data_IF_212305322775
#
_entry.id   IF_212305322775
#
_cell.length_a   1.000
_cell.length_b   1.000
_cell.length_c   1.000
_cell.angle_alpha   90.00
_cell.angle_beta   90.00
_cell.angle_gamma   90.00
#
_symmetry.space_group_name_H-M   'P 1'
#
loop_
_entity.id
_entity.type
_entity.pdbx_description
1 polymer ?
#
# COMPACT_ATOMS: atom_id res chain seq x y z
N UNK A 1 30.09 -13.43 -5.36
CA UNK A 1 29.64 -13.96 -6.79
C UNK A 1 28.36 -13.47 -6.66
N UNK A 2 28.08 -12.63 -7.04
CA UNK A 2 26.28 -11.65 -6.71
C UNK A 2 25.01 -12.97 -6.73
N UNK A 3 24.75 -13.23 -5.83
CA UNK A 3 23.05 -13.72 -5.95
C UNK A 3 22.05 -13.20 -6.91
N UNK A 4 21.85 -13.76 -7.50
CA UNK A 4 21.06 -13.02 -8.50
C UNK A 4 19.32 -13.38 -7.80
N UNK A 5 18.95 -12.17 -7.79
CA UNK A 5 17.85 -11.67 -6.90
C UNK A 5 16.92 -12.44 -7.94
N UNK A 6 16.21 -13.45 -7.74
CA UNK A 6 14.74 -13.83 -8.56
C UNK A 6 14.25 -12.73 -8.79
N UNK A 7 14.29 -12.26 -10.00
CA UNK A 7 13.37 -11.11 -10.49
C UNK A 7 11.98 -11.99 -11.33
N UNK A 8 11.07 -11.97 -10.09
CA UNK A 8 10.02 -13.59 -11.06
C UNK A 8 9.68 -12.32 -12.51
N UNK A 9 10.54 -13.10 -13.58
CA UNK A 9 9.56 -13.39 -14.85
C UNK A 9 9.72 -11.90 -15.48
N UNK A 10 9.87 -11.57 -16.27
CA UNK A 10 9.91 -11.03 -18.07
C UNK A 10 9.45 -11.82 -19.15
N UNK A 11 8.45 -11.53 -20.13
CA UNK A 11 7.38 -10.85 -19.91
C UNK A 11 6.05 -11.89 -20.71
N UNK A 12 5.01 -11.94 -20.00
CA UNK A 12 3.67 -11.72 -20.03
C UNK A 12 3.50 -10.18 -19.88
N UNK A 13 3.67 -9.62 -20.86
CA UNK A 13 3.55 -7.84 -20.67
C UNK A 13 2.07 -7.65 -20.04
N UNK A 14 2.37 -7.28 -18.77
CA UNK A 14 1.48 -7.05 -17.81
C UNK A 14 0.85 -5.42 -18.25
N UNK A 15 -0.14 -5.38 -19.42
CA UNK A 15 -0.54 -4.30 -19.87
C UNK A 15 -1.49 -3.81 -18.79
N UNK A 16 -0.68 -2.68 -18.04
CA UNK A 16 -1.46 -1.17 -17.20
C UNK A 16 -2.25 -0.14 -18.52
N UNK A 17 -2.94 0.04 -17.79
CA UNK A 17 -4.06 1.43 -18.18
C UNK A 17 -3.80 2.54 -17.63
N UNK A 18 -3.86 3.52 -18.37
CA UNK A 18 -4.21 4.95 -17.29
C UNK A 18 -5.12 4.57 -17.42
N UNK A 19 -5.12 5.25 -15.61
CA UNK A 19 -6.38 5.21 -14.83
C UNK A 19 -7.08 6.66 -15.17
N UNK A 20 -8.38 6.58 -14.63
CA UNK A 20 -8.91 7.96 -14.66
C UNK A 20 -9.93 7.63 -13.44
N UNK A 21 -10.59 8.94 -12.83
CA UNK A 21 -11.30 9.47 -11.73
C UNK A 21 -12.43 8.24 -11.53
N UNK A 22 -13.21 8.33 -12.79
CA UNK A 22 -14.60 7.47 -13.04
C UNK A 22 -13.91 5.80 -12.97
N UNK A 23 -13.27 5.58 -13.46
CA UNK A 23 -12.44 4.02 -13.53
C UNK A 23 -11.80 3.58 -11.58
N UNK A 24 -11.61 4.47 -11.21
CA UNK A 24 -10.89 4.32 -10.08
C UNK A 24 -11.97 3.94 -8.99
N UNK A 25 -12.79 5.23 -9.04
CA UNK A 25 -14.25 5.29 -8.02
C UNK A 25 -14.71 3.82 -8.57
N UNK A 26 -14.87 3.46 -9.46
CA UNK A 26 -16.08 2.11 -10.12
C UNK A 26 -14.94 0.41 -9.18
N UNK A 27 -13.69 1.11 -9.35
CA UNK A 27 -12.98 -0.30 -8.81
C UNK A 27 -13.21 -0.01 -7.25
N UNK A 28 -12.79 1.11 -6.52
CA UNK A 28 -12.66 0.86 -5.23
C UNK A 28 -14.09 0.67 -4.81
N UNK A 29 -14.94 1.12 -5.32
CA UNK A 29 -16.17 0.51 -4.70
C UNK A 29 -16.58 -0.76 -4.66
N UNK A 30 -16.02 -1.36 -5.36
CA UNK A 30 -16.48 -3.07 -6.07
C UNK A 30 -14.94 -3.58 -4.90
N UNK A 31 -13.85 -3.14 -4.66
CA UNK A 31 -12.90 -3.55 -4.33
C UNK A 31 -13.61 -3.59 -2.75
N UNK A 32 -14.02 -2.30 -2.07
CA UNK A 32 -14.30 -2.30 -0.76
C UNK A 32 -15.33 -3.46 0.05
N UNK A 33 -16.27 -3.98 -0.78
CA UNK A 33 -16.78 -5.62 0.11
C UNK A 33 -15.60 -6.59 -0.11
N UNK A 34 -14.98 -7.01 -0.80
CA UNK A 34 -13.63 -7.70 -0.71
C UNK A 34 -12.77 -7.45 0.39
N UNK A 35 -12.27 -6.07 0.28
CA UNK A 35 -11.20 -5.77 1.44
C UNK A 35 -12.32 -5.89 2.62
N UNK A 36 -13.14 -5.28 2.98
CA UNK A 36 -14.31 -5.71 4.43
C UNK A 36 -14.03 -7.40 4.65
N UNK A 37 -14.62 -8.16 3.57
CA UNK A 37 -14.65 -9.32 3.65
C UNK A 37 -12.94 -9.93 4.47
N UNK A 38 -12.17 -9.50 3.56
CA UNK A 38 -10.99 -10.06 3.94
C UNK A 38 -10.30 -10.05 5.09
N UNK A 39 -10.75 -8.75 5.69
CA UNK A 39 -10.31 -8.32 7.15
C UNK A 39 -11.36 -9.24 8.49
N UNK A 40 -12.22 -9.64 8.18
CA UNK A 40 -13.21 -10.21 8.78
C UNK A 40 -12.63 -11.84 9.14
N UNK A 41 -12.54 -12.02 7.67
CA UNK A 41 -12.04 -13.61 7.37
C UNK A 41 -10.44 -13.80 8.31
N UNK A 42 -9.51 -12.50 8.16
CA UNK A 42 -8.10 -12.23 8.83
C UNK A 42 -8.37 -12.22 10.19
N UNK A 43 -9.05 -11.45 11.13
CA UNK A 43 -8.86 -10.87 12.24
C UNK A 43 -10.42 -11.64 12.86
N UNK A 44 -10.04 -12.19 13.49
CA UNK A 44 -11.11 -12.74 14.19
C UNK A 44 -11.79 -11.65 15.38
N UNK A 45 -11.32 -10.94 16.21
CA UNK A 45 -11.87 -10.04 16.76
C UNK A 45 -12.21 -8.62 16.40
N UNK A 46 -12.36 -8.62 14.92
CA UNK A 46 -13.23 -7.67 14.11
C UNK A 46 -14.31 -7.88 14.10
N UNK A 47 -14.70 -8.97 14.02
CA UNK A 47 -16.43 -9.57 13.64
C UNK A 47 -16.12 -8.92 15.53
N UNK A 48 -16.07 -8.49 16.65
CA UNK A 48 -16.60 -8.47 17.80
C UNK A 48 -16.98 -6.99 17.84
N UNK A 49 -16.54 -6.07 16.85
CA UNK A 49 -16.91 -4.70 16.75
C UNK A 49 -17.96 -4.69 16.18
N UNK A 50 -19.10 -3.49 16.89
CA UNK A 50 -20.38 -2.89 16.35
C UNK A 50 -19.73 -2.47 14.76
N UNK A 51 -20.90 -2.30 14.07
CA UNK A 51 -21.02 -1.88 12.32
C UNK A 51 -20.49 -0.53 11.94
N UNK A 52 -20.80 0.06 13.14
CA UNK A 52 -19.98 1.92 13.26
C UNK A 52 -18.48 1.87 13.56
N UNK A 53 -17.98 0.91 14.51
CA UNK A 53 -16.48 0.79 14.68
C UNK A 53 -16.20 0.03 13.61
N UNK A 54 -16.64 -0.88 12.87
CA UNK A 54 -16.31 -1.60 12.29
C UNK A 54 -15.76 -0.41 10.50
N UNK A 55 -16.86 -0.01 10.18
CA UNK A 55 -16.80 1.17 9.54
C UNK A 55 -16.16 2.03 9.50
N UNK A 56 -15.97 2.71 10.62
CA UNK A 56 -14.66 3.89 10.94
C UNK A 56 -13.10 3.17 11.19
N UNK A 57 -12.89 1.65 11.24
CA UNK A 57 -12.17 1.13 11.14
C UNK A 57 -11.63 1.28 9.68
N UNK A 58 -11.73 0.43 9.06
CA UNK A 58 -12.17 0.25 7.70
C UNK A 58 -11.93 1.81 6.87
N UNK A 59 -13.12 2.61 7.13
CA UNK A 59 -12.31 3.94 6.13
C UNK A 59 -10.85 4.58 6.54
N UNK A 60 -10.40 4.70 7.95
CA UNK A 60 -9.62 5.21 8.08
C UNK A 60 -8.47 4.20 7.62
N UNK A 61 -8.78 2.72 7.68
CA UNK A 61 -7.48 1.64 6.36
C UNK A 61 -7.50 2.32 5.14
N UNK A 62 -8.63 2.31 4.33
CA UNK A 62 -8.89 2.32 3.02
C UNK A 62 -7.87 3.86 2.20
N UNK A 63 -7.36 4.74 3.10
CA UNK A 63 -6.69 5.38 2.88
C UNK A 63 -4.72 5.38 2.84
N UNK A 64 -4.48 4.52 3.70
CA UNK A 64 -3.35 4.11 3.75
C UNK A 64 -3.41 2.83 2.89
N UNK A 65 -4.21 1.74 2.80
CA UNK A 65 -4.20 0.76 2.02
C UNK A 65 -3.79 1.53 0.43
N UNK A 66 -4.56 2.15 0.15
CA UNK A 66 -4.28 2.85 -1.35
C UNK A 66 -2.87 3.37 -1.71
N UNK A 67 -2.68 3.76 -0.72
CA UNK A 67 -1.12 4.51 -0.58
C UNK A 67 0.02 3.52 -0.38
N UNK A 68 0.18 2.92 0.69
CA UNK A 68 0.79 1.61 0.22
C UNK A 68 0.86 0.35 -0.49
N UNK A 69 -0.50 0.06 -1.08
CA UNK A 69 -0.68 -0.69 -1.99
C UNK A 69 -0.09 -0.37 -3.44
N UNK A 70 -0.63 0.99 -4.10
CA UNK A 70 0.11 1.92 -5.11
C UNK A 70 1.42 1.71 -4.93
N UNK A 71 2.00 2.07 -4.09
CA UNK A 71 3.06 2.35 -3.48
C UNK A 71 4.04 1.07 -4.16
N UNK A 72 3.55 -0.11 -3.19
CA UNK A 72 4.07 -1.47 -3.41
C UNK A 72 4.12 -2.47 -4.98
N UNK A 73 2.85 -1.63 -5.78
CA UNK A 73 2.96 -2.09 -6.83
C UNK A 73 3.60 -1.39 -7.93
N UNK A 74 3.87 0.29 -7.76
CA UNK A 74 4.65 1.02 -8.05
C UNK A 74 6.31 0.43 -8.21
N UNK A 75 6.54 -0.28 -7.04
CA UNK A 75 7.95 -0.88 -6.89
C UNK A 75 8.23 -2.07 -7.19
N UNK A 76 6.98 -2.60 -7.58
CA UNK A 76 7.30 -4.42 -7.73
C UNK A 76 7.11 -3.93 -9.52
N UNK A 77 6.22 -3.64 -10.36
CA UNK A 77 5.96 -3.52 -11.20
C UNK A 77 7.18 -2.52 -12.24
N UNK A 78 7.09 -1.36 -11.88
CA UNK A 78 7.66 -0.47 -12.58
C UNK A 78 8.93 0.30 -12.28
N UNK A 79 9.78 0.35 -13.65
CA UNK A 79 11.26 0.70 -13.51
C UNK A 79 11.03 1.99 -12.10
N UNK A 80 12.16 2.05 -11.74
CA UNK A 80 13.21 3.26 -11.04
C UNK A 80 12.91 4.44 -11.92
N UNK A 81 13.05 4.28 -12.92
CA UNK A 81 13.87 5.57 -13.56
C UNK A 81 12.28 5.84 -14.06
N UNK A 82 11.15 5.65 -14.19
CA UNK A 82 9.54 5.49 -14.63
C UNK A 82 9.63 6.65 -13.49
N UNK A 83 9.86 8.27 -13.30
CA UNK A 83 9.21 8.73 -11.73
C UNK A 83 8.15 8.98 -12.11
N UNK A 84 7.54 9.69 -13.17
CA UNK A 84 6.37 9.83 -13.76
C UNK A 84 5.10 9.25 -13.40
N UNK A 85 5.35 7.89 -13.15
CA UNK A 85 4.49 6.87 -13.19
C UNK A 85 4.17 6.34 -11.69
N UNK A 86 2.59 5.92 -11.85
CA UNK A 86 2.43 5.69 -10.07
C UNK A 86 1.69 4.32 -10.10
N UNK A 87 1.57 3.40 -10.12
CA UNK A 87 0.20 2.43 -9.89
C UNK A 87 -0.33 3.21 -9.29
N UNK A 88 -2.03 3.12 -9.16
CA UNK A 88 -2.90 3.17 -8.59
C UNK A 88 -4.13 1.59 -8.22
N UNK A 89 -3.78 0.73 -9.32
CA UNK A 89 -4.53 -0.13 -8.66
C UNK A 89 -3.45 -1.81 -8.99
N UNK A 90 -3.89 -2.52 -9.22
CA UNK A 90 -3.44 -3.94 -10.13
C UNK A 90 -3.51 -3.76 -11.61
N UNK A 91 -4.32 -2.61 -12.06
CA UNK A 91 -4.15 -2.88 -13.06
C UNK A 91 -4.02 -1.31 -13.91
N UNK A 92 -4.04 -0.01 -13.19
CA UNK A 92 -4.21 0.69 -13.36
C UNK A 92 -2.92 1.72 -13.13
N UNK A 93 -2.12 3.03 -13.91
CA UNK A 93 -1.61 3.74 -13.34
C UNK A 93 -1.81 5.38 -13.50
N UNK A 94 -1.23 6.06 -12.92
CA UNK A 94 -0.99 7.50 -13.17
C UNK A 94 -0.23 8.18 -14.04
N UNK A 95 -0.32 9.18 -15.07
CA UNK A 95 1.32 9.38 -15.26
C UNK A 95 1.03 10.91 -15.33
N UNK A 96 2.26 11.40 -14.50
CA UNK A 96 2.36 13.17 -14.65
C UNK A 96 2.70 13.68 -15.32
N UNK A 97 2.91 13.31 -16.73
CA UNK A 97 3.14 13.32 -17.93
C UNK A 97 1.63 14.05 -19.00
N UNK A 98 0.48 13.10 -18.49
CA UNK A 98 -0.56 12.95 -18.68
C UNK A 98 -1.84 12.98 -17.55
N UNK A 99 -1.75 14.10 -16.98
CA UNK A 99 -2.53 13.93 -16.00
C UNK A 99 -3.92 14.52 -16.58
N UNK A 100 -4.21 15.35 -17.72
CA UNK A 100 -5.30 14.89 -18.07
C UNK A 100 -6.34 14.08 -18.14
N UNK A 101 -5.62 12.39 -18.47
CA UNK A 101 -6.45 11.40 -18.56
C UNK A 101 -7.03 10.80 -17.36
N UNK A 102 -6.32 11.07 -16.22
CA UNK A 102 -6.62 10.93 -14.37
C UNK A 102 -8.03 11.99 -14.31
N UNK A 103 -7.81 13.41 -14.46
CA UNK A 103 -8.92 14.42 -14.46
C UNK A 103 -10.00 14.59 -15.19
N UNK A 104 -10.35 14.48 -16.49
CA UNK A 104 -10.76 14.80 -17.54
C UNK A 104 -12.58 14.57 -17.55
N UNK A 105 -12.86 13.82 -16.47
CA UNK A 105 -14.45 13.82 -16.18
C UNK A 105 -14.85 14.36 -15.11
N UNK A 106 -14.66 15.75 -15.38
CA UNK A 106 -15.49 16.53 -14.50
C UNK A 106 -16.17 17.49 -15.01
N UNK A 107 -17.22 17.78 -14.56
CA UNK A 107 -18.11 18.22 -15.01
C UNK A 107 -18.59 19.69 -14.41
N UNK A 108 -17.49 19.98 -13.58
CA UNK A 108 -17.24 21.36 -12.69
C UNK A 108 -16.15 21.88 -12.87
N UNK A 109 -16.46 23.64 -13.60
CA UNK A 109 -15.15 24.35 -13.72
C UNK A 109 -14.21 24.28 -12.62
N UNK A 110 -13.39 23.18 -12.12
CA UNK A 110 -12.31 23.45 -11.82
C UNK A 110 -10.56 24.21 -12.01
N UNK A 111 -10.08 24.35 -11.33
CA UNK A 111 -8.97 25.29 -11.87
C UNK A 111 -7.84 23.86 -11.70
N UNK A 112 -8.05 23.19 -12.75
CA UNK A 112 -7.08 21.82 -13.38
C UNK A 112 -5.98 22.03 -13.69
N UNK A 113 -5.36 23.28 -13.61
CA UNK A 113 -4.04 23.81 -13.04
C UNK A 113 -3.70 23.47 -11.84
N UNK A 114 -3.93 23.61 -10.65
CA UNK A 114 -4.13 23.78 -9.42
C UNK A 114 -4.22 22.46 -9.04
N UNK A 115 -5.42 21.84 -9.80
CA UNK A 115 -5.30 20.01 -9.30
C UNK A 115 -4.34 19.24 -9.85
N UNK A 116 -3.56 19.80 -11.19
CA UNK A 116 -2.53 18.68 -11.59
C UNK A 116 -1.03 19.17 -10.12
N UNK A 117 -0.87 20.46 -9.94
CA UNK A 117 -0.37 20.40 -9.09
C UNK A 117 -0.17 19.66 -7.72
N UNK A 118 -1.51 19.87 -6.97
CA UNK A 118 -1.94 19.16 -5.92
C UNK A 118 -1.49 17.56 -6.44
N UNK A 119 -1.82 17.15 -7.26
CA UNK A 119 -1.58 15.75 -7.66
C UNK A 119 -0.12 15.44 -7.34
N UNK A 120 0.75 15.92 -8.40
CA UNK A 120 2.31 16.08 -8.57
C UNK A 120 3.00 16.53 -7.22
N UNK A 121 2.36 16.81 -6.09
CA UNK A 121 3.15 17.15 -5.38
C UNK A 121 2.98 15.86 -4.44
N UNK A 122 1.42 15.49 -4.32
CA UNK A 122 1.16 14.19 -3.36
C UNK A 122 1.93 13.42 -3.80
N UNK A 123 1.92 12.74 -5.47
CA UNK A 123 2.82 11.77 -5.91
C UNK A 123 4.04 11.86 -5.51
N UNK A 124 4.85 12.98 -5.67
CA UNK A 124 6.22 12.98 -5.90
C UNK A 124 6.71 13.15 -4.14
N UNK A 125 5.49 13.69 -3.40
CA UNK A 125 5.73 12.79 -1.52
C UNK A 125 5.88 11.85 -1.24
N UNK A 126 4.67 11.18 -1.68
CA UNK A 126 4.36 9.51 -1.81
C UNK A 126 6.10 8.80 -2.00
N UNK A 127 6.50 9.54 -3.41
CA UNK A 127 7.42 8.52 -3.76
C UNK A 127 8.57 8.57 -2.75
N UNK A 128 9.04 9.85 -2.40
CA UNK A 128 9.99 9.95 -1.53
C UNK A 128 9.95 9.59 -0.41
N UNK A 129 8.70 9.24 0.22
CA UNK A 129 8.84 9.00 1.91
C UNK A 129 8.24 7.14 1.89
N UNK A 130 7.45 6.75 0.74
CA UNK A 130 7.37 6.08 0.81
C UNK A 130 8.33 4.53 -0.27
N UNK A 131 7.83 5.08 -1.27
CA UNK A 131 8.32 4.30 -2.67
C UNK A 131 10.06 3.94 -2.77
N UNK A 132 10.80 5.43 -2.32
CA UNK A 132 12.09 5.09 -2.44
C UNK A 132 12.98 4.49 -0.95
N UNK A 133 11.72 4.29 0.21
CA UNK A 133 12.15 3.49 1.25
C UNK A 133 12.06 2.22 0.93
N UNK A 134 10.76 1.63 0.15
CA UNK A 134 10.35 -0.20 -0.34
C UNK A 134 11.55 -0.04 -0.95
N UNK A 135 12.33 0.73 -1.61
CA UNK A 135 13.27 -0.06 -2.59
C UNK A 135 14.39 0.07 -1.93
N UNK A 136 14.68 0.52 -0.87
CA UNK A 136 16.00 0.75 -0.61
C UNK A 136 15.82 -0.35 0.30
N UNK A 137 15.20 -1.15 1.35
CA UNK A 137 14.89 -1.99 1.95
C UNK A 137 15.18 -3.25 1.18
N UNK A 138 14.58 -3.42 -0.21
CA UNK A 138 14.10 -4.44 -1.00
C UNK A 138 12.33 -5.00 0.11
N UNK A 139 11.93 -3.85 -0.45
CA UNK A 139 10.27 -4.73 1.22
C UNK A 139 9.78 -5.69 0.47
N UNK A 140 9.59 -7.04 1.07
CA UNK A 140 9.44 -8.21 0.66
C UNK A 140 7.69 -8.22 0.37
N UNK A 141 7.12 -9.24 -0.11
CA UNK A 141 5.94 -9.09 0.24
C UNK A 141 5.15 -9.69 1.78
N UNK A 142 5.67 -10.27 2.68
CA UNK A 142 5.77 -10.84 3.76
C UNK A 142 5.72 -9.56 4.54
N UNK A 143 6.75 -8.65 4.48
CA UNK A 143 6.80 -7.34 5.21
C UNK A 143 5.51 -6.16 4.78
N UNK A 144 5.68 -6.25 3.09
CA UNK A 144 4.47 -5.60 2.91
C UNK A 144 3.28 -5.71 4.01
N UNK A 145 2.49 -7.30 3.43
CA UNK A 145 1.09 -7.71 4.14
C UNK A 145 1.63 -7.14 5.83
N UNK A 146 2.59 -7.24 6.14
CA UNK A 146 2.78 -6.80 7.79
C UNK A 146 2.47 -5.36 8.07
N UNK A 147 2.61 -4.62 7.02
CA UNK A 147 2.51 -3.01 7.32
C UNK A 147 1.36 -2.83 6.55
N UNK A 148 1.20 -3.53 5.75
CA UNK A 148 -0.97 -3.24 5.68
C UNK A 148 -1.68 -3.47 7.01
N UNK A 149 -1.19 -4.87 7.74
CA UNK A 149 -1.43 -5.01 9.03
C UNK A 149 -1.53 -4.01 10.10
N UNK A 150 -0.03 -3.48 10.22
CA UNK A 150 -0.15 -2.80 11.13
C UNK A 150 -0.83 -1.54 10.71
N UNK A 151 -0.95 -0.61 9.57
CA UNK A 151 -1.93 0.26 9.11
C UNK A 151 -3.18 0.03 9.50
N UNK A 152 -3.94 -0.89 9.40
CA UNK A 152 -5.08 -1.39 10.09
C UNK A 152 -5.09 -1.04 11.50
N UNK A 153 -4.39 -1.88 11.87
CA UNK A 153 -4.21 -1.04 13.45
C UNK A 153 -3.44 -0.74 13.93
N UNK A 154 -3.30 0.32 13.42
CA UNK A 154 -2.31 1.95 13.84
C UNK A 154 -3.06 2.49 14.73
N UNK A 155 -2.07 2.74 16.06
CA UNK A 155 -2.57 3.39 17.34
C UNK A 155 -2.97 4.92 17.18
N UNK A 156 -2.89 5.46 15.99
CA UNK A 156 -3.49 6.93 15.40
C UNK A 156 -5.28 6.69 14.81
N UNK A 157 -5.53 6.05 14.04
CA UNK A 157 -7.09 5.35 13.66
C UNK A 157 -7.47 4.65 14.28
N UNK A 158 -7.27 4.48 15.73
CA UNK A 158 -8.16 4.31 16.57
C UNK A 158 -8.04 4.94 18.38
N UNK A 159 -7.48 6.00 18.29
CA UNK A 159 -7.39 6.55 19.38
C UNK A 159 -8.65 6.82 20.13
N UNK A 160 -8.62 6.74 21.25
CA UNK A 160 -9.82 7.31 21.96
C UNK A 160 -11.31 5.88 22.15
N UNK A 161 -10.83 4.56 21.47
CA UNK A 161 -11.65 3.98 21.27
C UNK A 161 -10.86 2.58 22.16
N UNK A 162 -11.06 2.50 23.73
CA UNK A 162 -10.42 1.18 24.26
C UNK A 162 -10.15 0.25 23.99
N UNK A 163 -11.38 -0.35 23.77
CA UNK A 163 -11.66 -1.94 23.02
C UNK A 163 -10.90 -2.11 21.99
N UNK A 164 -10.95 -1.14 20.83
CA UNK A 164 -10.41 -1.14 19.93
C UNK A 164 -8.85 -0.94 19.84
N UNK A 165 -8.40 -0.04 20.78
CA UNK A 165 -6.79 -0.09 21.14
C UNK A 165 -6.28 -1.17 21.75
N UNK A 166 -6.92 -1.89 22.39
CA UNK A 166 -6.35 -3.41 23.23
C UNK A 166 -6.46 -4.26 21.91
N UNK A 167 -7.60 -4.52 21.66
CA UNK A 167 -7.43 -5.24 20.05
C UNK A 167 -6.26 -5.32 19.24
N UNK A 168 -5.98 -3.74 18.70
CA UNK A 168 -5.00 -3.45 18.03
C UNK A 168 -3.81 -3.43 18.81
N UNK A 169 -3.51 -3.58 20.03
CA UNK A 169 -1.97 -3.48 21.09
C UNK A 169 -1.94 -5.30 20.45
N UNK A 170 -2.76 -6.40 20.81
CA UNK A 170 -2.93 -7.64 20.81
C UNK A 170 -2.17 -8.04 19.44
N UNK A 171 -3.03 -7.72 18.10
CA UNK A 171 -2.51 -7.88 16.68
C UNK A 171 -1.35 -7.02 16.38
N UNK A 172 -0.87 -5.93 16.90
CA UNK A 172 0.59 -5.15 16.59
C UNK A 172 1.68 -5.83 17.37
N UNK A 173 0.93 -6.68 18.51
CA UNK A 173 2.29 -7.22 19.05
C UNK A 173 2.21 -8.63 18.61
N UNK A 174 1.41 -9.53 18.04
CA UNK A 174 2.04 -10.51 17.09
C UNK A 174 2.63 -10.55 16.02
N UNK A 175 2.08 -8.84 15.34
CA UNK A 175 2.66 -9.11 13.96
C UNK A 175 4.52 -8.98 13.85
N UNK A 176 4.95 -8.02 15.52
CA UNK A 176 6.16 -7.99 15.59
C UNK A 176 6.58 -9.06 16.14
N UNK A 177 6.22 -9.67 16.77
CA UNK A 177 6.75 -11.29 17.33
C UNK A 177 7.22 -12.10 15.84
N UNK A 178 6.00 -11.89 14.69
CA UNK A 178 6.33 -12.84 13.76
C UNK A 178 7.22 -12.76 12.62
N UNK A 179 7.01 -11.16 12.76
CA UNK A 179 8.38 -10.64 12.20
C UNK A 179 9.70 -10.62 12.35
N UNK A 180 9.97 -10.42 13.48
CA UNK A 180 11.01 -10.85 14.38
C UNK A 180 11.71 -12.49 13.90
N UNK A 181 10.61 -13.48 14.03
CA UNK A 181 10.97 -14.81 14.15
C UNK A 181 11.80 -15.00 12.43
N UNK A 182 10.29 -14.47 11.41
CA UNK A 182 10.65 -13.97 10.34
C UNK A 182 12.24 -13.34 9.40
N UNK A 183 12.55 -12.44 10.08
CA UNK A 183 14.15 -12.09 10.06
C UNK A 183 14.90 -13.02 10.98
N UNK A 184 14.83 -13.34 11.97
CA UNK A 184 15.70 -15.07 12.63
C UNK A 184 15.96 -15.87 11.42
N UNK A 185 14.52 -16.55 11.06
CA UNK A 185 15.04 -17.42 9.92
C UNK A 185 15.67 -17.25 8.96
N UNK A 186 15.26 -16.03 8.19
CA UNK A 186 16.01 -15.48 7.23
C UNK A 186 17.79 -15.16 7.43
N UNK A 187 18.22 -14.90 8.49
CA UNK A 187 18.82 -14.09 8.64
C UNK A 187 20.14 -15.79 8.95
N UNK A 188 19.51 -16.92 9.66
CA UNK A 188 19.81 -17.99 10.04
C UNK A 188 20.40 -18.55 8.74
N UNK A 189 19.70 -18.29 7.78
CA UNK A 189 19.78 -19.50 6.45
C UNK A 189 20.48 -18.32 5.48
N UNK A 190 20.93 -17.23 5.44
CA UNK A 190 22.29 -16.66 4.74
C UNK A 190 23.11 -16.61 5.51
N UNK A 191 24.39 -16.94 4.89
CA UNK A 191 25.47 -16.98 5.98
C UNK A 191 26.08 -16.08 6.00
N UNK A 192 25.93 -15.27 6.66
CA UNK A 192 26.43 -13.95 7.33
C UNK A 192 27.97 -13.26 7.48
N UNK A 193 28.41 -12.35 6.50
CA UNK A 193 29.28 -12.07 6.81
C UNK A 193 29.37 -10.62 6.92
N UNK A 194 29.82 -9.96 8.05
CA UNK A 194 29.94 -8.87 9.41
C UNK A 194 30.29 -7.98 8.15
N UNK A 195 29.67 -6.62 7.67
CA UNK A 195 30.56 -5.53 7.62
C UNK A 195 31.46 -4.76 8.58
N UNK A 196 32.58 -5.23 7.70
CA UNK A 196 34.21 -4.22 8.72
C UNK A 196 33.71 -2.99 8.77
N UNK A 197 33.59 -2.69 10.30
CA UNK A 197 33.77 -1.30 10.30
C UNK A 197 34.82 -0.89 10.10
#
# INVERSE_FOLDING_TARGET
MYRKAMLPSAPGLKVFSLGSLARLSTIMRKQMHYISRFIQETFDDFATFDTSEQHMILHLFMTCLWELEGSYWTYRNLPAQQIEKMMLTLTTYSDLNNLEYLIMNKDEPQDICQLKQVITSLQMHIRATLLDQMRSIILSEVEFVALLALSLWSQRNLRGHEKAERVASKYRAQIFYDLHEHYRLVFSKSSWIPPKL
#
